data_IF_295966614238
#
_entry.id   IF_295966614238
#
_cell.length_a   1.000
_cell.length_b   1.000
_cell.length_c   1.000
_cell.angle_alpha   90.00
_cell.angle_beta   90.00
_cell.angle_gamma   90.00
#
_symmetry.space_group_name_H-M   'P 1'
#
loop_
_entity.id
_entity.type
_entity.pdbx_description
1 polymer ?
#
# COMPACT_ATOMS: atom_id res chain seq x y z
N UNK A 1 -10.60 4.85 33.95
CA UNK A 1 -11.48 4.99 33.11
C UNK A 1 -11.60 5.23 31.69
N UNK A 2 -11.62 4.56 30.74
CA UNK A 2 -11.46 4.88 29.21
C UNK A 2 -12.85 6.43 29.22
N UNK A 3 -12.10 7.05 28.05
CA UNK A 3 -13.27 8.37 28.04
C UNK A 3 -14.53 7.68 27.08
N UNK A 4 -14.21 6.76 26.54
CA UNK A 4 -15.64 5.96 25.63
C UNK A 4 -16.28 5.77 26.40
N UNK A 5 -16.27 5.81 27.89
CA UNK A 5 -17.79 5.55 28.59
C UNK A 5 -18.54 6.95 29.18
N UNK A 6 -18.44 8.15 28.39
CA UNK A 6 -18.86 9.35 28.68
C UNK A 6 -19.86 9.80 27.16
N UNK A 7 -19.42 9.38 26.59
CA UNK A 7 -19.79 9.93 24.95
C UNK A 7 -21.22 8.38 24.05
N UNK A 8 -22.13 8.60 23.64
CA UNK A 8 -22.87 7.95 23.03
C UNK A 8 -22.58 7.40 21.77
N UNK A 9 -21.52 8.54 21.02
CA UNK A 9 -21.31 8.57 19.60
C UNK A 9 -20.04 8.04 19.32
N UNK A 10 -19.42 7.51 20.00
CA UNK A 10 -18.20 6.72 19.43
C UNK A 10 -18.25 4.98 19.52
N UNK A 11 -18.22 4.39 18.67
CA UNK A 11 -18.29 2.64 18.34
C UNK A 11 -16.87 2.15 18.47
N UNK A 12 -16.85 2.31 19.74
CA UNK A 12 -15.65 1.50 20.45
C UNK A 12 -15.21 -0.04 19.61
N UNK A 13 -14.54 -0.51 18.74
CA UNK A 13 -14.10 -1.89 18.72
C UNK A 13 -13.29 -2.56 20.22
N UNK A 14 -14.59 -3.36 20.52
CA UNK A 14 -14.27 -3.43 22.08
C UNK A 14 -14.10 -5.16 22.18
N UNK A 15 -13.53 -5.48 21.06
CA UNK A 15 -12.55 -7.07 21.00
C UNK A 15 -11.15 -6.82 20.99
N UNK A 16 -10.68 -6.37 21.81
CA UNK A 16 -9.02 -6.61 22.23
C UNK A 16 -8.43 -6.32 23.53
N UNK A 17 -9.39 -7.68 24.41
CA UNK A 17 -8.63 -7.49 25.87
C UNK A 17 -7.24 -8.82 25.21
N UNK A 18 -6.70 -9.11 25.69
CA UNK A 18 -5.22 -9.48 25.48
C UNK A 18 -5.23 -11.04 25.19
N UNK A 19 -5.06 -11.11 23.72
CA UNK A 19 -4.54 -12.19 23.38
C UNK A 19 -2.98 -11.21 23.00
N UNK A 20 -1.97 -12.67 23.98
CA UNK A 20 -0.53 -12.16 23.95
C UNK A 20 -0.03 -12.53 22.80
N UNK A 21 -0.06 -11.68 21.65
CA UNK A 21 1.14 -11.44 20.45
C UNK A 21 2.10 -10.84 21.03
N UNK A 22 3.53 -12.09 21.40
CA UNK A 22 4.51 -11.88 22.10
C UNK A 22 5.41 -9.93 21.56
N UNK A 23 5.11 -9.66 21.06
CA UNK A 23 5.27 -8.38 20.18
C UNK A 23 5.05 -6.74 20.61
N UNK A 24 3.66 -6.86 20.91
CA UNK A 24 2.92 -5.70 21.13
C UNK A 24 3.21 -4.67 22.07
N UNK A 25 4.63 -5.12 23.24
CA UNK A 25 4.79 -4.58 24.61
C UNK A 25 5.95 -3.52 24.15
N UNK A 26 6.59 -3.51 23.05
CA UNK A 26 7.99 -2.93 22.96
C UNK A 26 8.20 -1.51 22.47
N UNK A 27 7.30 -0.51 22.56
CA UNK A 27 7.00 0.71 22.67
C UNK A 27 7.24 1.82 23.73
N UNK A 28 6.95 1.33 24.93
CA UNK A 28 6.51 2.28 26.18
C UNK A 28 8.07 2.19 26.57
N UNK A 29 9.04 1.71 26.33
CA UNK A 29 10.21 1.81 27.29
C UNK A 29 11.41 2.64 26.27
N UNK A 30 11.21 2.82 24.89
CA UNK A 30 12.04 3.51 23.64
C UNK A 30 12.05 5.29 23.73
N UNK A 31 12.08 5.70 25.14
CA UNK A 31 11.92 7.20 25.28
C UNK A 31 10.93 7.98 24.12
N UNK A 32 9.74 7.01 23.67
CA UNK A 32 8.96 7.63 22.62
C UNK A 32 7.29 8.19 23.35
N UNK A 33 6.84 7.96 24.69
CA UNK A 33 6.56 8.18 25.55
C UNK A 33 6.03 9.21 26.55
N UNK A 34 5.37 10.21 27.14
CA UNK A 34 5.55 10.90 28.16
C UNK A 34 4.01 11.13 28.94
N UNK A 35 4.95 11.61 30.21
CA UNK A 35 3.48 11.82 31.00
C UNK A 35 3.08 13.27 30.90
N UNK A 36 1.51 13.64 30.53
CA UNK A 36 1.35 15.15 30.84
C UNK A 36 0.39 15.96 31.60
N UNK A 37 0.71 16.73 32.71
CA UNK A 37 0.14 17.29 33.78
C UNK A 37 -0.11 18.59 33.49
N UNK A 38 -1.57 19.29 33.92
CA UNK A 38 -1.50 20.40 33.98
C UNK A 38 -0.47 21.14 35.02
N UNK A 39 0.44 22.56 34.65
CA UNK A 39 1.19 23.14 35.39
C UNK A 39 0.50 23.53 37.01
N UNK A 40 -0.19 23.54 37.25
CA UNK A 40 -1.53 23.76 38.27
C UNK A 40 -1.73 23.02 38.59
N UNK A 41 -1.70 21.44 38.62
CA UNK A 41 -2.16 19.88 39.34
C UNK A 41 -3.51 19.99 39.53
N UNK A 42 -4.33 21.20 38.56
CA UNK A 42 -6.17 20.72 38.62
C UNK A 42 -6.49 19.50 38.05
N UNK A 43 -7.03 18.67 38.65
CA UNK A 43 -7.58 17.72 37.84
C UNK A 43 -8.63 17.98 37.42
N UNK A 44 -9.64 18.90 37.47
CA UNK A 44 -10.57 19.20 36.55
C UNK A 44 -9.96 19.01 35.10
N UNK A 45 -9.09 19.89 34.65
CA UNK A 45 -8.54 19.88 33.44
C UNK A 45 -7.39 19.24 33.17
N UNK A 46 -7.66 18.03 33.41
CA UNK A 46 -7.51 16.47 33.21
C UNK A 46 -8.04 15.88 31.75
N UNK A 47 -9.25 16.37 31.61
CA UNK A 47 -10.06 15.80 30.39
C UNK A 47 -9.75 16.54 28.86
N UNK A 48 -9.78 17.82 29.37
CA UNK A 48 -9.21 18.83 28.33
C UNK A 48 -7.98 19.19 28.07
N UNK A 49 -6.81 18.23 28.38
CA UNK A 49 -5.26 18.16 28.96
C UNK A 49 -5.89 16.39 27.92
N UNK A 50 -6.34 15.61 28.05
CA UNK A 50 -6.30 13.91 27.25
C UNK A 50 -7.30 14.09 25.84
N UNK A 51 -8.09 15.46 25.69
CA UNK A 51 -8.59 16.18 24.06
C UNK A 51 -8.07 16.96 23.15
N UNK A 52 -6.90 17.82 24.14
CA UNK A 52 -5.64 18.15 23.13
C UNK A 52 -4.56 16.95 22.83
N UNK A 53 -4.45 16.33 23.92
CA UNK A 53 -3.47 15.40 22.96
C UNK A 53 -3.63 14.34 21.83
N UNK A 54 -4.99 13.72 22.31
CA UNK A 54 -5.74 13.35 21.01
C UNK A 54 -5.59 14.22 19.74
N UNK A 55 -6.05 15.12 19.87
CA UNK A 55 -5.69 16.01 18.73
C UNK A 55 -4.75 16.57 18.29
N UNK A 56 -3.35 16.55 19.01
CA UNK A 56 -1.98 16.52 18.81
C UNK A 56 -1.69 15.11 17.77
N UNK A 57 -2.98 14.42 18.13
CA UNK A 57 -2.20 13.33 17.10
C UNK A 57 -1.41 12.06 17.87
N UNK A 58 -1.74 12.03 19.13
CA UNK A 58 -0.60 11.07 20.09
C UNK A 58 -1.83 9.79 19.84
N UNK A 59 -1.01 8.15 19.43
CA UNK A 59 -1.56 6.97 19.50
C UNK A 59 -2.33 6.53 20.26
N UNK A 60 -2.03 6.20 21.71
CA UNK A 60 -2.35 6.14 23.23
C UNK A 60 -2.46 7.11 23.61
N UNK A 61 -3.20 7.45 24.27
CA UNK A 61 -3.73 8.56 25.59
C UNK A 61 -4.21 7.84 26.82
N UNK A 62 -4.34 7.65 27.78
CA UNK A 62 -4.33 7.02 28.82
C UNK A 62 -4.27 7.56 30.11
N UNK A 63 -5.31 7.30 31.14
CA UNK A 63 -5.62 8.29 32.26
C UNK A 63 -4.69 6.76 33.16
N UNK A 64 -3.55 7.22 33.88
CA UNK A 64 -2.54 6.00 34.29
C UNK A 64 -3.26 6.79 35.90
N UNK A 65 -3.12 8.15 36.36
CA UNK A 65 -3.66 8.31 37.78
C UNK A 65 -4.77 9.56 37.25
N UNK A 66 -4.54 9.84 38.69
CA UNK A 66 -5.55 10.83 38.88
C UNK A 66 -5.42 12.61 38.71
N UNK A 67 -4.14 12.85 38.20
CA UNK A 67 -3.52 13.61 38.19
C UNK A 67 -2.46 13.82 37.24
N UNK A 68 -2.18 12.91 36.10
CA UNK A 68 -1.67 13.19 34.94
C UNK A 68 -2.29 11.61 33.81
N UNK A 69 -1.77 12.29 32.67
CA UNK A 69 -2.31 11.30 31.59
C UNK A 69 -1.23 10.44 30.86
N UNK A 70 -0.95 9.73 30.74
CA UNK A 70 -0.06 8.99 29.56
C UNK A 70 -0.20 8.62 28.35
N UNK A 71 0.95 9.08 27.55
CA UNK A 71 0.56 9.00 25.81
C UNK A 71 1.84 8.97 25.36
N UNK A 72 1.32 8.19 24.17
CA UNK A 72 2.67 7.39 23.32
C UNK A 72 2.56 7.62 21.83
N UNK A 73 3.74 8.08 20.97
CA UNK A 73 3.39 8.52 19.51
C UNK A 73 2.92 6.97 19.08
N UNK A 74 2.69 7.18 17.87
CA UNK A 74 2.36 5.82 16.77
C UNK A 74 3.69 5.06 16.16
N UNK A 75 4.23 4.32 16.97
CA UNK A 75 5.71 3.41 16.15
C UNK A 75 5.81 3.90 14.82
N UNK A 76 7.12 4.14 14.39
CA UNK A 76 7.70 4.10 12.60
C UNK A 76 7.43 2.68 12.23
N UNK A 77 6.87 1.84 12.87
CA UNK A 77 6.87 0.52 12.41
C UNK A 77 5.09 0.70 12.05
N UNK A 78 4.44 1.19 12.51
CA UNK A 78 2.75 1.37 12.79
C UNK A 78 2.57 2.45 11.57
N UNK A 79 3.28 3.69 11.27
CA UNK A 79 3.24 4.99 10.89
C UNK A 79 4.01 4.39 9.61
N UNK A 80 4.77 3.09 9.24
CA UNK A 80 5.17 2.47 8.13
C UNK A 80 4.28 0.90 7.58
N UNK A 81 3.85 0.91 8.72
CA UNK A 81 2.50 -0.12 8.54
C UNK A 81 0.77 0.57 8.00
N UNK A 82 0.72 2.04 8.57
CA UNK A 82 -0.45 2.15 7.07
C UNK A 82 0.23 2.03 6.07
N UNK A 83 -0.66 0.51 5.93
CA UNK A 83 -0.16 -0.32 4.61
C UNK A 83 0.07 0.37 3.35
N UNK A 84 1.31 0.78 3.34
CA UNK A 84 1.83 1.23 2.05
C UNK A 84 1.29 0.73 1.08
N UNK A 85 0.66 1.24 0.11
CA UNK A 85 0.37 0.91 -1.33
C UNK A 85 1.77 1.32 -2.14
N UNK A 86 3.00 0.11 -2.28
CA UNK A 86 3.81 0.69 -2.60
C UNK A 86 4.04 0.72 -3.88
N UNK A 87 4.35 1.85 -4.76
CA UNK A 87 4.23 1.82 -6.10
C UNK A 87 5.76 2.09 -6.87
N UNK A 88 5.65 2.14 -7.72
CA UNK A 88 6.18 2.81 -8.64
C UNK A 88 6.88 4.11 -8.59
N UNK A 89 8.14 4.57 -8.71
CA UNK A 89 8.74 6.09 -8.82
C UNK A 89 8.32 6.89 -9.99
N UNK A 90 8.44 7.77 -9.68
CA UNK A 90 7.64 9.07 -10.83
C UNK A 90 8.73 8.88 -11.89
N UNK A 91 9.90 8.60 -12.14
CA UNK A 91 10.73 8.21 -13.19
C UNK A 91 10.52 6.93 -13.97
N UNK A 92 9.83 6.39 -13.49
CA UNK A 92 9.64 5.06 -14.50
C UNK A 92 8.93 4.97 -15.84
N UNK A 93 9.05 4.55 -16.55
CA UNK A 93 8.50 4.66 -17.76
C UNK A 93 7.54 3.59 -18.57
N UNK A 94 6.41 4.19 -19.24
CA UNK A 94 5.36 3.23 -19.92
C UNK A 94 5.44 3.60 -21.22
N UNK A 95 5.04 2.66 -21.89
CA UNK A 95 4.81 2.77 -23.80
C UNK A 95 3.43 3.01 -23.89
N UNK A 96 3.30 4.42 -24.59
CA UNK A 96 1.67 4.55 -25.18
C UNK A 96 1.31 3.71 -26.53
N UNK A 97 0.02 3.73 -26.92
CA UNK A 97 -0.27 2.63 -27.83
C UNK A 97 -0.12 3.21 -29.40
N UNK A 98 0.72 4.68 -29.56
CA UNK A 98 1.10 5.50 -29.95
C UNK A 98 2.71 5.10 -30.66
N UNK A 99 3.47 4.41 -29.63
CA UNK A 99 4.59 3.77 -29.57
C UNK A 99 5.39 5.06 -29.05
N UNK A 100 4.62 5.87 -28.38
CA UNK A 100 5.95 7.07 -27.63
C UNK A 100 5.66 5.89 -26.18
N UNK A 101 6.96 6.88 -25.17
CA UNK A 101 7.14 6.92 -24.19
C UNK A 101 6.72 7.74 -23.35
N UNK A 102 6.49 7.69 -21.88
CA UNK A 102 6.31 8.63 -20.88
C UNK A 102 6.68 8.73 -19.70
N UNK A 103 6.92 9.18 -19.01
CA UNK A 103 6.93 9.15 -17.22
C UNK A 103 5.93 9.01 -16.66
N UNK A 104 6.04 7.87 -15.54
CA UNK A 104 4.62 7.67 -14.92
C UNK A 104 4.09 8.56 -14.42
N UNK A 105 4.66 10.08 -13.86
CA UNK A 105 4.46 11.00 -13.20
C UNK A 105 3.88 11.74 -14.18
N UNK A 106 4.24 11.84 -15.45
CA UNK A 106 2.93 12.33 -16.37
C UNK A 106 1.30 11.53 -16.65
N UNK A 107 1.72 10.07 -16.54
CA UNK A 107 0.10 9.73 -17.26
C UNK A 107 -0.81 10.20 -16.69
N UNK A 108 -2.11 10.17 -17.69
CA UNK A 108 -3.24 10.63 -16.88
C UNK A 108 -3.95 9.64 -17.54
N UNK A 109 -5.41 10.05 -16.48
CA UNK A 109 -6.42 9.37 -16.84
C UNK A 109 -6.66 9.21 -18.53
N UNK A 110 -7.28 8.46 -18.83
CA UNK A 110 -7.39 8.03 -20.56
C UNK A 110 -6.61 7.48 -21.48
N UNK A 111 -5.09 7.54 -21.03
CA UNK A 111 -3.89 7.55 -21.52
C UNK A 111 -4.35 5.90 -21.75
N UNK A 112 -3.77 5.59 -23.23
CA UNK A 112 -3.20 3.78 -23.39
C UNK A 112 -2.20 3.34 -23.15
N UNK A 113 -1.93 2.95 -22.29
CA UNK A 113 -0.54 2.10 -22.13
C UNK A 113 0.00 0.49 -22.43
N UNK A 114 0.74 0.36 -21.94
CA UNK A 114 1.15 -1.05 -22.51
C UNK A 114 0.74 -1.51 -21.55
N UNK A 115 -0.30 -2.85 -21.36
CA UNK A 115 -0.34 -3.61 -20.19
C UNK A 115 0.03 -5.41 -20.62
N UNK A 116 -0.28 -6.06 -19.61
CA UNK A 116 0.20 -7.74 -19.62
C UNK A 116 -0.91 -8.56 -19.85
N UNK A 117 -1.61 -9.24 -20.88
CA UNK A 117 -2.65 -9.43 -20.74
C UNK A 117 -2.28 -11.05 -20.49
N UNK A 118 -3.39 -11.31 -19.24
CA UNK A 118 -3.07 -12.59 -18.35
C UNK A 118 -3.71 -13.81 -19.12
N UNK A 119 -4.61 -13.35 -20.21
CA UNK A 119 -5.34 -14.15 -21.04
C UNK A 119 -4.87 -14.83 -22.17
N UNK A 120 -3.46 -13.85 -22.85
CA UNK A 120 -2.79 -14.43 -23.74
C UNK A 120 -1.27 -14.23 -23.66
N UNK A 121 -1.09 -14.42 -22.08
CA UNK A 121 0.61 -13.96 -22.21
C UNK A 121 1.25 -13.03 -22.60
N UNK A 122 1.12 -12.02 -23.17
CA UNK A 122 1.62 -11.37 -24.63
C UNK A 122 1.45 -9.80 -23.92
N UNK A 123 1.70 -8.71 -24.62
CA UNK A 123 1.60 -7.34 -24.19
C UNK A 123 0.22 -6.73 -25.38
N UNK A 124 -0.59 -6.14 -24.62
CA UNK A 124 -1.84 -5.20 -25.03
C UNK A 124 -1.91 -4.03 -24.26
N UNK A 125 -2.49 -3.27 -25.35
CA UNK A 125 -2.71 -1.73 -24.61
C UNK A 125 -4.05 -1.87 -23.93
N UNK A 126 -3.97 -0.89 -23.22
CA UNK A 126 -4.91 -0.88 -21.92
C UNK A 126 -4.99 0.29 -21.56
N UNK A 127 -6.80 0.92 -21.29
CA UNK A 127 -6.86 2.74 -20.75
C UNK A 127 -6.24 2.77 -19.12
N UNK A 128 -5.64 3.59 -19.26
CA UNK A 128 -5.52 4.00 -17.39
C UNK A 128 -7.08 4.41 -17.17
N UNK A 129 -7.78 4.10 -16.20
CA UNK A 129 -8.82 4.12 -15.69
C UNK A 129 -8.95 5.34 -14.18
N UNK A 130 -8.10 4.72 -13.28
CA UNK A 130 -7.82 5.89 -12.09
C UNK A 130 -5.90 5.37 -11.60
N UNK A 131 -5.71 5.93 -10.81
CA UNK A 131 -4.61 5.81 -9.76
C UNK A 131 -5.39 5.44 -8.24
N UNK A 132 -4.60 4.38 -8.24
CA UNK A 132 -4.58 3.37 -6.43
C UNK A 132 -4.13 4.64 -5.56
N UNK A 133 -2.97 4.71 -6.14
CA UNK A 133 -1.93 5.92 -5.26
C UNK A 133 -1.14 6.73 -5.96
N UNK A 134 -1.09 8.22 -5.34
CA UNK A 134 -0.49 9.21 -6.18
C UNK A 134 0.50 9.93 -5.10
N UNK A 135 1.37 10.09 -4.64
CA UNK A 135 2.30 11.15 -4.16
C UNK A 135 3.62 11.45 -4.32
N UNK A 136 3.74 12.77 -4.70
CA UNK A 136 4.65 13.49 -5.81
C UNK A 136 5.99 13.71 -4.43
N UNK A 137 5.33 14.08 -3.37
CA UNK A 137 6.41 14.57 -2.36
C UNK A 137 7.20 13.49 -1.87
N UNK A 138 7.22 12.57 -1.54
CA UNK A 138 7.92 11.17 -0.79
C UNK A 138 8.74 11.11 -1.38
N UNK A 139 10.10 11.17 -0.55
CA UNK A 139 11.05 10.51 -1.02
C UNK A 139 11.34 8.66 -0.17
N UNK A 140 11.43 8.10 -0.67
CA UNK A 140 11.53 6.66 -0.40
C UNK A 140 12.90 6.08 -0.75
N UNK A 141 13.36 5.57 0.30
CA UNK A 141 14.86 5.43 0.25
C UNK A 141 15.05 3.67 0.06
N UNK A 142 14.15 2.84 -0.06
CA UNK A 142 13.92 1.61 0.09
C UNK A 142 13.17 0.76 -1.34
N UNK A 143 13.49 1.03 -2.47
CA UNK A 143 12.85 0.99 -3.91
C UNK A 143 14.49 -0.05 -4.30
N UNK A 144 13.52 -1.15 -5.00
CA UNK A 144 14.68 -2.23 -5.44
C UNK A 144 14.44 -2.03 -6.62
N UNK A 145 15.72 -2.07 -7.41
CA UNK A 145 16.53 -1.51 -8.88
C UNK A 145 16.73 -2.99 -8.85
N UNK A 146 16.22 -3.48 -10.00
CA UNK A 146 16.28 -5.28 -10.31
C UNK A 146 16.79 -4.85 -12.04
N UNK A 147 18.19 -5.56 -12.23
CA UNK A 147 18.56 -5.71 -13.18
C UNK A 147 18.28 -6.72 -14.15
N UNK A 148 18.21 -6.58 -15.29
CA UNK A 148 17.43 -7.35 -16.10
C UNK A 148 18.15 -8.25 -17.80
N UNK A 149 18.81 -9.12 -17.72
CA UNK A 149 20.24 -9.38 -18.60
C UNK A 149 21.20 -7.90 -18.84
N UNK A 150 22.11 -7.48 -19.59
CA UNK A 150 22.25 -6.23 -19.92
C UNK A 150 22.08 -5.29 -20.17
N UNK A 151 20.55 -4.96 -20.39
CA UNK A 151 20.21 -3.75 -20.90
C UNK A 151 19.05 -3.35 -20.24
N UNK A 152 17.80 -4.16 -19.20
CA UNK A 152 16.86 -4.29 -18.86
C UNK A 152 16.93 -3.48 -17.51
N UNK A 153 16.10 -2.55 -16.54
CA UNK A 153 16.22 -2.23 -15.09
C UNK A 153 14.48 -2.41 -14.71
N UNK A 154 14.13 -2.17 -13.79
CA UNK A 154 12.78 -1.89 -13.07
C UNK A 154 13.52 -1.67 -11.35
N UNK A 155 12.66 -0.22 -11.74
CA UNK A 155 13.03 0.16 -10.52
C UNK A 155 11.55 -0.07 -9.68
N UNK A 156 11.28 -0.16 -8.83
CA UNK A 156 9.99 -1.09 -7.81
C UNK A 156 9.77 -0.80 -6.48
N UNK A 157 9.05 -1.01 -6.24
CA UNK A 157 9.06 -0.75 -3.91
C UNK A 157 8.55 -2.67 -4.18
N UNK A 158 9.26 -2.97 -2.83
CA UNK A 158 9.26 -4.02 -2.24
C UNK A 158 8.02 -5.19 -2.42
N UNK A 159 6.71 -4.23 -2.14
CA UNK A 159 5.84 -4.76 -1.40
C UNK A 159 4.94 -5.51 -3.05
N UNK A 160 5.20 -4.48 -4.35
CA UNK A 160 5.09 -4.33 -5.85
C UNK A 160 4.84 -5.79 -6.38
N UNK A 161 3.38 -6.23 -6.85
CA UNK A 161 3.32 -7.58 -7.77
C UNK A 161 4.28 -7.90 -9.08
N UNK A 162 5.19 -8.32 -9.37
CA UNK A 162 5.92 -8.71 -10.80
C UNK A 162 5.50 -10.02 -11.39
N UNK A 163 5.28 -9.78 -12.18
CA UNK A 163 4.79 -11.38 -12.90
C UNK A 163 6.18 -11.91 -13.51
N UNK A 164 6.19 -13.10 -12.94
CA UNK A 164 7.40 -13.85 -12.89
C UNK A 164 7.51 -14.99 -14.11
N UNK A 165 8.03 -15.51 -14.88
CA UNK A 165 7.74 -16.20 -15.92
C UNK A 165 8.38 -17.76 -15.12
N UNK A 166 7.91 -19.36 -15.16
CA UNK A 166 8.05 -20.64 -15.16
C UNK A 166 8.64 -21.16 -16.47
N UNK A 167 9.31 -21.91 -16.62
CA UNK A 167 10.14 -22.77 -17.51
C UNK A 167 9.14 -23.94 -17.63
N UNK A 168 7.82 -24.35 -17.53
CA UNK A 168 6.47 -25.06 -17.94
C UNK A 168 5.91 -24.25 -18.91
N UNK A 169 6.31 -22.77 -19.20
CA UNK A 169 5.27 -21.90 -19.97
C UNK A 169 4.63 -21.44 -19.06
N UNK A 170 4.08 -21.45 -17.92
CA UNK A 170 3.48 -20.31 -17.02
C UNK A 170 3.85 -19.49 -16.39
N UNK A 171 2.89 -18.38 -15.78
CA UNK A 171 3.43 -16.96 -15.44
C UNK A 171 2.85 -16.98 -13.77
N UNK A 172 3.39 -16.61 -12.82
CA UNK A 172 2.70 -16.28 -11.65
C UNK A 172 2.87 -14.45 -10.71
N UNK A 173 2.40 -14.10 -9.59
CA UNK A 173 2.90 -12.84 -9.24
C UNK A 173 3.74 -13.05 -7.79
N UNK A 174 4.89 -12.34 -8.32
CA UNK A 174 5.42 -12.25 -6.92
C UNK A 174 6.25 -11.22 -6.55
N UNK A 175 6.06 -10.69 -5.19
CA UNK A 175 6.16 -9.47 -4.50
C UNK A 175 7.51 -9.43 -5.01
N UNK A 176 8.01 -8.03 -5.09
CA UNK A 176 9.29 -7.66 -5.88
C UNK A 176 10.62 -8.18 -4.69
N UNK A 177 9.89 -7.86 -3.38
CA UNK A 177 11.19 -8.47 -2.25
C UNK A 177 11.34 -9.53 -2.18
N UNK A 178 10.55 -10.10 -3.02
CA UNK A 178 10.84 -11.97 -2.68
C UNK A 178 11.70 -12.84 -3.93
N UNK A 179 11.56 -11.63 -5.12
CA UNK A 179 12.45 -11.70 -6.29
C UNK A 179 13.92 -11.96 -6.11
N UNK A 180 14.27 -12.97 -6.71
CA UNK A 180 15.51 -13.93 -6.64
C UNK A 180 16.51 -13.72 -7.82
N UNK A 181 17.82 -13.41 -7.74
CA UNK A 181 18.59 -13.26 -9.09
C UNK A 181 18.63 -14.83 -9.48
N UNK A 182 18.46 -14.77 -10.87
CA UNK A 182 18.01 -16.31 -11.89
C UNK A 182 16.47 -15.98 -12.25
N UNK A 183 15.20 -15.68 -11.33
CA UNK A 183 14.06 -15.62 -11.50
C UNK A 183 14.03 -14.92 -13.28
N UNK A 184 12.94 -15.47 -14.10
CA UNK A 184 12.32 -14.64 -15.35
C UNK A 184 11.60 -13.43 -15.03
N UNK A 185 11.73 -12.93 -15.67
CA UNK A 185 10.93 -11.26 -16.11
C UNK A 185 10.17 -11.49 -17.41
N UNK A 186 9.04 -11.43 -17.54
CA UNK A 186 7.88 -10.86 -18.72
C UNK A 186 8.67 -9.48 -19.36
N UNK A 187 9.27 -9.49 -20.44
CA UNK A 187 9.32 -7.89 -21.16
C UNK A 187 8.11 -7.45 -21.78
N UNK A 188 7.94 -6.29 -22.13
CA UNK A 188 6.93 -6.11 -23.51
C UNK A 188 6.88 -6.39 -24.87
N UNK A 189 8.34 -7.22 -25.30
CA UNK A 189 8.24 -7.34 -26.67
C UNK A 189 8.62 -9.01 -26.63
N UNK A 190 7.86 -9.66 -25.82
CA UNK A 190 7.28 -11.26 -25.10
C UNK A 190 8.67 -12.16 -25.02
N UNK A 191 9.58 -10.90 -24.65
CA UNK A 191 11.51 -11.76 -24.33
C UNK A 191 10.94 -12.16 -22.65
N UNK A 192 11.73 -13.03 -22.65
CA UNK A 192 11.80 -13.62 -20.67
C UNK A 192 13.17 -13.92 -20.67
N UNK A 193 13.75 -12.52 -19.46
CA UNK A 193 15.10 -12.40 -19.41
C UNK A 193 15.51 -12.43 -17.91
N UNK A 194 15.91 -12.79 -17.35
CA UNK A 194 16.65 -13.47 -15.83
C UNK A 194 16.81 -12.29 -15.30
N UNK A 195 16.85 -12.13 -13.88
CA UNK A 195 17.15 -11.13 -13.05
C UNK A 195 19.04 -11.37 -12.92
N UNK A 196 19.84 -10.03 -13.23
CA UNK A 196 21.04 -10.36 -12.80
C UNK A 196 21.71 -9.81 -11.71
N UNK A 197 21.06 -9.15 -11.31
CA UNK A 197 21.40 -8.27 -9.78
C UNK A 197 19.83 -8.15 -9.34
N UNK A 198 20.24 -7.72 -7.99
CA UNK A 198 18.93 -6.13 -7.36
C UNK A 198 20.18 -5.81 -6.28
N UNK A 199 19.43 -4.50 -6.41
CA UNK A 199 20.17 -3.25 -5.49
C UNK A 199 18.80 -2.46 -4.81
N UNK A 200 18.80 -2.13 -3.57
CA UNK A 200 18.70 -1.09 -2.73
C UNK A 200 19.00 0.48 -3.45
N UNK A 201 17.85 1.21 -4.12
CA UNK A 201 18.19 2.42 -3.86
C UNK A 201 17.62 3.69 -3.87
N UNK A 202 17.73 4.72 -3.17
CA UNK A 202 16.36 6.02 -2.83
C UNK A 202 15.61 6.12 -4.64
N UNK A 203 14.22 6.71 -3.96
CA UNK A 203 13.83 6.93 -4.98
C UNK A 203 12.48 8.07 -4.74
N UNK A 204 11.89 8.79 -5.69
CA UNK A 204 11.23 9.95 -5.61
C UNK A 204 10.01 9.18 -6.22
N UNK A 205 8.88 9.94 -5.46
CA UNK A 205 7.11 9.68 -5.81
C UNK A 205 7.17 8.02 -5.92
N UNK A 206 5.34 8.51 -5.35
CA UNK A 206 4.75 6.99 -5.49
C UNK A 206 3.59 7.16 -6.40
N UNK A 207 3.43 6.32 -7.67
CA UNK A 207 2.51 6.10 -8.37
C UNK A 207 2.01 4.51 -8.89
N UNK A 208 0.93 4.62 -8.80
CA UNK A 208 0.02 3.46 -8.87
C UNK A 208 -1.07 3.38 -9.62
N UNK A 209 -0.90 3.74 -11.05
CA UNK A 209 -2.36 3.57 -11.96
C UNK A 209 -2.42 2.11 -11.94
N UNK A 210 -4.13 2.28 -12.29
CA UNK A 210 -5.10 1.81 -12.72
C UNK A 210 -5.36 1.45 -14.08
N UNK A 211 -5.43 0.20 -14.70
CA UNK A 211 -5.65 -0.10 -16.26
C UNK A 211 -6.48 -0.56 -16.01
N UNK A 212 -7.52 -0.87 -17.22
CA UNK A 212 -8.73 -1.57 -17.20
C UNK A 212 -8.60 -3.35 -17.34
N UNK A 213 -7.23 -3.64 -17.71
CA UNK A 213 -6.04 -4.63 -17.46
C UNK A 213 -5.99 -4.97 -16.25
N UNK A 214 -5.90 -4.01 -15.35
CA UNK A 214 -5.18 -4.46 -14.17
C UNK A 214 -4.03 -4.76 -13.80
N UNK A 215 -3.23 -4.74 -15.02
CA UNK A 215 -1.54 -4.74 -15.38
C UNK A 215 -1.20 -3.79 -16.22
N UNK A 216 -0.17 -3.75 -16.38
CA UNK A 216 0.70 -2.44 -16.65
C UNK A 216 2.52 -3.18 -17.13
N UNK A 217 2.85 -2.44 -18.05
CA UNK A 217 4.33 -2.47 -18.53
C UNK A 217 4.86 -1.18 -17.84
N UNK A 218 6.47 -1.73 -17.07
CA UNK A 218 6.84 -0.46 -16.64
C UNK A 218 8.31 -0.57 -16.50
N UNK A 219 8.74 0.24 -16.97
CA UNK A 219 10.39 0.27 -17.41
C UNK A 219 10.70 -0.89 -18.45
N UNK A 220 9.82 -1.25 -19.28
CA UNK A 220 9.71 -2.44 -19.67
C UNK A 220 8.88 -4.10 -19.14
N UNK A 221 9.03 -3.91 -18.48
CA UNK A 221 8.66 -4.99 -17.31
C UNK A 221 6.93 -5.21 -17.25
N UNK A 222 6.70 -6.31 -17.02
CA UNK A 222 4.88 -6.80 -17.05
C UNK A 222 5.02 -6.43 -15.33
N UNK A 223 4.49 -6.19 -14.79
CA UNK A 223 3.77 -5.82 -13.05
C UNK A 223 2.19 -6.35 -13.29
N UNK A 224 1.87 -6.10 -12.26
CA UNK A 224 0.51 -5.66 -11.33
C UNK A 224 0.13 -4.45 -11.71
N UNK A 225 -1.13 -3.58 -11.76
CA UNK A 225 -1.41 -2.42 -10.99
C UNK A 225 -1.77 -2.73 -9.38
N UNK A 226 -1.69 -3.74 -8.88
CA UNK A 226 -2.00 -4.21 -7.67
C UNK A 226 -0.54 -4.29 -6.55
N UNK A 227 -0.31 -3.81 -5.39
CA UNK A 227 0.76 -4.05 -4.36
C UNK A 227 0.34 -3.90 -2.70
N UNK A 228 0.70 -4.77 -2.14
CA UNK A 228 0.61 -4.87 -0.91
C UNK A 228 -0.63 -6.08 -0.43
N UNK A 229 -0.73 -6.91 -1.80
CA UNK A 229 -1.84 -8.06 -1.54
C UNK A 229 -0.93 -9.36 -2.18
N UNK A 230 -1.24 -10.26 -2.16
CA UNK A 230 -0.67 -11.81 -2.09
C UNK A 230 -0.83 -12.33 -3.56
N UNK A 231 -2.72 -11.96 -3.83
CA UNK A 231 -2.85 -12.33 -5.35
C UNK A 231 -3.25 -11.35 -6.06
N UNK A 232 -2.71 -10.87 -7.18
CA UNK A 232 -3.63 -10.77 -8.54
C UNK A 232 -4.78 -10.49 -8.99
N UNK A 233 -5.39 -12.12 -9.13
CA UNK A 233 -6.64 -11.76 -9.62
C UNK A 233 -7.52 -11.97 -8.58
N UNK A 234 -7.38 -11.94 -7.32
CA UNK A 234 -8.25 -11.54 -5.93
C UNK A 234 -8.20 -10.10 -5.88
N UNK A 235 -7.32 -9.28 -6.17
CA UNK A 235 -7.09 -7.66 -6.11
C UNK A 235 -7.81 -7.51 -7.48
N UNK A 236 -7.94 -7.85 -9.14
CA UNK A 236 -8.98 -7.35 -9.57
C UNK A 236 -9.89 -7.32 -9.56
N UNK A 237 -10.26 -8.80 -9.20
CA UNK A 237 -11.89 -9.38 -8.70
C UNK A 237 -12.50 -8.23 -8.17
N UNK A 238 -12.12 -7.12 -6.91
CA UNK A 238 -12.88 -6.90 -6.08
C UNK A 238 -12.68 -5.41 -6.52
N UNK A 239 -11.67 -5.13 -7.61
CA UNK A 239 -11.53 -3.73 -7.58
C UNK A 239 -12.11 -3.79 -9.30
N UNK A 240 -12.80 -4.80 -9.86
CA UNK A 240 -13.69 -4.55 -11.43
C UNK A 240 -14.63 -3.69 -11.21
N UNK A 241 -15.45 -3.78 -10.37
CA UNK A 241 -16.59 -2.65 -10.41
C UNK A 241 -16.10 -1.44 -10.57
N UNK A 242 -15.25 -0.95 -9.98
CA UNK A 242 -14.84 0.36 -10.15
C UNK A 242 -14.11 0.76 -11.71
N UNK A 243 -13.73 0.03 -12.20
CA UNK A 243 -13.04 -0.35 -13.31
C UNK A 243 -14.07 0.35 -14.39
N UNK A 244 -15.09 -0.82 -14.38
CA UNK A 244 -16.75 -0.69 -15.26
C UNK A 244 -17.23 1.00 -14.86
N UNK A 245 -17.54 0.99 -13.78
CA UNK A 245 -18.60 1.73 -12.95
C UNK A 245 -18.10 3.21 -13.06
N UNK A 246 -16.83 3.47 -12.46
CA UNK A 246 -16.54 4.75 -12.34
C UNK A 246 -14.88 5.33 -12.70
N UNK A 247 -14.65 5.09 -13.95
CA UNK A 247 -13.55 5.84 -14.39
C UNK A 247 -13.90 7.68 -14.24
N UNK A 248 -13.00 7.59 -13.17
CA UNK A 248 -13.22 9.33 -12.77
C UNK A 248 -12.28 10.19 -13.91
N UNK A 249 -13.14 10.93 -14.59
CA UNK A 249 -13.27 12.39 -15.24
C UNK A 249 -12.30 13.28 -14.60
N UNK A 250 -12.29 13.44 -13.46
CA UNK A 250 -12.31 14.40 -12.60
C UNK A 250 -10.66 14.16 -12.21
N UNK A 251 -9.66 15.33 -13.28
CA UNK A 251 -8.04 15.48 -12.77
C UNK A 251 -7.62 15.59 -11.62
N UNK A 252 -6.60 15.39 -11.57
CA UNK A 252 -5.98 16.10 -10.65
C UNK A 252 -5.94 16.56 -8.78
N UNK A 253 -6.25 15.19 -7.98
CA UNK A 253 -6.85 15.33 -6.57
C UNK A 253 -5.65 15.64 -5.86
N UNK A 254 -5.08 15.96 -5.14
CA UNK A 254 -4.07 15.78 -4.31
C UNK A 254 -3.90 14.71 -3.22
N UNK A 255 -3.22 14.27 -3.12
CA UNK A 255 -2.57 13.25 -1.50
C UNK A 255 -3.81 12.52 -1.02
N UNK A 256 -5.02 11.75 -1.50
CA UNK A 256 -6.18 11.06 -0.72
C UNK A 256 -6.02 9.55 -1.37
N UNK A 257 -6.06 8.55 -0.25
CA UNK A 257 -6.16 7.27 -0.94
C UNK A 257 -7.90 7.29 -1.42
N UNK A 258 -7.80 6.36 -2.70
CA UNK A 258 -9.11 6.63 -3.42
C UNK A 258 -10.44 6.35 -1.93
N UNK A 259 -11.54 6.90 -2.18
CA UNK A 259 -12.66 7.14 -1.46
C UNK A 259 -12.63 5.11 -1.86
N UNK A 260 -12.63 4.58 -2.45
CA UNK A 260 -13.40 3.38 -2.61
C UNK A 260 -11.89 2.46 -1.72
N UNK A 261 -10.97 2.44 -1.64
CA UNK A 261 -9.81 2.14 -1.02
C UNK A 261 -10.15 2.56 0.28
N UNK A 262 -10.83 3.28 0.72
CA UNK A 262 -11.64 4.02 1.95
C UNK A 262 -12.87 2.63 2.79
N UNK A 263 -13.70 2.32 1.21
CA UNK A 263 -14.62 1.84 1.22
C UNK A 263 -14.18 0.12 1.52
N UNK A 264 -12.89 -0.04 0.97
CA UNK A 264 -12.74 -1.50 0.77
C UNK A 264 -11.97 -2.07 1.82
N UNK A 265 -11.65 -0.49 2.64
CA UNK A 265 -11.08 -0.87 4.01
C UNK A 265 -11.85 -1.04 5.34
N UNK A 266 -13.26 0.00 4.86
CA UNK A 266 -14.34 -0.53 5.61
C UNK A 266 -15.13 -1.99 5.57
N UNK A 267 -14.81 -2.48 4.31
CA UNK A 267 -15.46 -3.75 4.17
C UNK A 267 -14.19 -4.57 4.63
N UNK A 268 -13.29 -4.88 4.34
CA UNK A 268 -12.02 -5.25 4.86
C UNK A 268 -12.09 -5.85 6.44
N UNK A 269 -11.87 -4.35 7.23
CA UNK A 269 -12.44 -4.19 8.52
C UNK A 269 -13.65 -4.98 9.17
N UNK A 270 -14.89 -5.02 8.05
CA UNK A 270 -15.92 -5.80 8.28
C UNK A 270 -15.87 -7.20 8.13
N UNK A 271 -15.02 -7.11 7.19
CA UNK A 271 -14.75 -9.08 6.83
C UNK A 271 -14.47 -9.37 8.61
N UNK A 272 -12.28 -8.69 8.28
CA UNK A 272 -12.39 -9.00 10.00
C UNK A 272 -13.30 -9.15 11.47
N UNK A 273 -13.89 -8.12 11.14
CA UNK A 273 -14.76 -7.84 12.71
C UNK A 273 -15.79 -9.25 12.36
N UNK A 274 -16.54 -9.44 11.33
CA UNK A 274 -17.10 -11.06 11.24
C UNK A 274 -16.36 -12.47 11.40
N UNK A 275 -15.29 -12.51 11.65
CA UNK A 275 -14.30 -13.88 11.56
C UNK A 275 -14.61 -14.57 10.56
N UNK A 276 -14.72 -13.76 9.10
CA UNK A 276 -14.56 -14.69 7.97
C UNK A 276 -13.74 -15.06 7.49
N UNK A 277 -12.22 -14.92 7.97
CA UNK A 277 -11.44 -15.25 7.62
C UNK A 277 -11.15 -17.12 8.18
N UNK A 278 -11.95 -17.50 8.92
CA UNK A 278 -11.95 -18.83 9.14
C UNK A 278 -12.52 -19.99 8.41
N UNK A 279 -13.09 -19.81 7.31
CA UNK A 279 -12.97 -20.01 5.97
C UNK A 279 -12.14 -20.36 4.94
N UNK A 280 -11.27 -19.40 4.97
CA UNK A 280 -10.42 -20.00 3.77
C UNK A 280 -8.63 -20.15 4.46
N UNK A 281 -8.48 -20.86 5.81
CA UNK A 281 -7.50 -21.32 6.26
C UNK A 281 -7.97 -22.80 7.09
N UNK A 282 -8.64 -23.38 5.73
CA UNK A 282 -8.81 -25.00 6.21
C UNK A 282 -8.83 -25.86 4.87
N UNK A 283 -7.64 -26.36 4.77
CA UNK A 283 -7.64 -27.47 3.87
C UNK A 283 -6.71 -27.23 2.62
N UNK A 284 -5.75 -27.95 2.39
CA UNK A 284 -4.32 -28.13 1.71
C UNK A 284 -4.15 -27.39 0.65
#
# INVERSE_FOLDING_TARGET
>A
MLVSNQWPAWIQNRNFAPRLVPNSVLMHYEGRAADLAPSDFDRSKIGALARLAVQAGFDWVHYEHKSHIHVSVKSDILSRSTRSLRCFPESSIVLLSNNRTKLLSEVQIGDEIAAFSTSTGRQTFSQVVSFLHVDRQVRIDDYLKIYIGNNYNLTVSPDHLIFVYNNDGSFYTKMAKNLIVGDFLILNNDRRLKISEIQRVPSRGLFAPLTMEGTIFVDNVAASCYAGVRSHDLADFVIRPIKYFWPNNNGRGSGTIHWYANFLWKIADLLESMNIYTFFDRDL
#
